data_IF_447048714437
#
_entry.id   IF_447048714437
#
_cell.length_a   1.000
_cell.length_b   1.000
_cell.length_c   1.000
_cell.angle_alpha   90.00
_cell.angle_beta   90.00
_cell.angle_gamma   90.00
#
_symmetry.space_group_name_H-M   'P 1'
#
loop_
_entity.id
_entity.type
_entity.pdbx_description
1 polymer ?
#
# COMPACT_ATOMS: atom_id res chain seq x y z
N UNK A 1 12.18 29.02 -0.13
CA UNK A 1 12.57 28.24 0.16
C UNK A 1 11.28 26.85 0.31
N UNK A 2 11.13 25.86 -0.57
CA UNK A 2 10.21 25.24 0.11
C UNK A 2 11.09 23.83 0.58
N UNK A 3 10.56 23.83 1.90
CA UNK A 3 10.75 22.47 2.55
C UNK A 3 11.18 21.63 1.65
N UNK A 4 12.65 20.42 1.35
CA UNK A 4 12.47 19.65 0.82
C UNK A 4 11.59 18.40 1.06
N UNK A 5 11.66 18.44 2.49
CA UNK A 5 11.40 16.97 3.69
C UNK A 5 10.02 17.12 2.50
N UNK A 6 9.38 15.18 2.93
CA UNK A 6 8.07 15.18 2.64
C UNK A 6 8.02 14.84 3.93
N UNK A 7 6.72 15.50 4.52
CA UNK A 7 5.70 15.42 5.42
C UNK A 7 5.66 13.93 5.95
N UNK A 8 5.57 14.11 7.51
CA UNK A 8 5.52 12.77 8.23
C UNK A 8 4.50 12.87 9.15
N UNK A 9 3.81 11.09 9.27
CA UNK A 9 2.89 11.41 10.34
C UNK A 9 3.56 9.92 11.20
N UNK A 10 2.97 10.07 12.91
CA UNK A 10 2.68 8.83 13.24
C UNK A 10 1.69 7.59 12.97
N UNK A 11 2.48 6.90 12.42
CA UNK A 11 2.00 5.66 12.75
C UNK A 11 0.71 4.67 13.54
N UNK A 12 -0.58 5.55 13.36
CA UNK A 12 -1.10 5.25 14.63
C UNK A 12 -0.40 4.93 15.90
N UNK A 13 -1.05 4.03 16.85
CA UNK A 13 -0.74 3.19 18.12
C UNK A 13 0.89 2.91 18.13
N UNK A 14 1.32 2.79 16.77
CA UNK A 14 2.82 2.06 16.31
C UNK A 14 4.03 2.73 16.95
N UNK A 15 3.39 3.93 17.00
CA UNK A 15 4.89 5.02 17.34
C UNK A 15 5.99 5.29 15.94
N UNK A 16 5.55 4.52 15.20
CA UNK A 16 6.31 4.66 14.08
C UNK A 16 6.06 6.14 13.09
N UNK A 17 7.53 7.14 13.26
CA UNK A 17 7.40 7.96 12.24
C UNK A 17 7.40 7.58 10.69
N UNK A 18 6.36 7.91 9.81
CA UNK A 18 6.22 7.43 8.47
C UNK A 18 6.22 8.70 7.52
N UNK A 19 6.73 8.74 6.44
CA UNK A 19 6.51 10.09 5.64
C UNK A 19 5.25 9.72 4.80
N UNK A 20 4.42 10.68 4.42
CA UNK A 20 2.63 10.86 4.11
C UNK A 20 3.10 9.72 2.60
N UNK A 21 3.62 9.67 2.01
CA UNK A 21 4.13 9.04 0.36
C UNK A 21 4.88 7.99 0.95
N UNK A 22 5.02 6.75 0.83
CA UNK A 22 5.44 5.50 0.65
C UNK A 22 5.69 4.86 -0.33
N UNK A 23 6.68 4.06 -0.59
CA UNK A 23 7.17 3.43 -1.73
C UNK A 23 6.38 1.81 -1.38
N UNK A 24 5.48 1.35 -2.67
CA UNK A 24 5.39 0.28 -3.17
C UNK A 24 5.73 -0.44 -3.83
N UNK A 25 6.18 -1.61 -3.60
CA UNK A 25 7.69 -2.45 -4.06
C UNK A 25 7.02 -3.69 -4.83
N UNK A 26 5.80 -3.77 -4.93
CA UNK A 26 4.73 -4.59 -5.81
C UNK A 26 5.89 -4.11 -7.46
N UNK A 27 5.79 -2.80 -7.49
CA UNK A 27 6.23 -2.43 -9.18
C UNK A 27 7.82 -3.15 -9.04
N UNK A 28 8.03 -3.95 -7.91
CA UNK A 28 9.87 -4.49 -8.70
C UNK A 28 9.70 -6.12 -8.99
N UNK A 29 7.95 -6.45 -8.47
CA UNK A 29 7.65 -7.64 -9.74
C UNK A 29 7.52 -7.96 -11.01
N UNK A 30 8.12 -9.06 -11.39
CA UNK A 30 7.99 -9.00 -13.06
C UNK A 30 6.50 -9.39 -13.82
N UNK A 31 5.82 -9.10 -13.19
CA UNK A 31 4.43 -9.63 -13.82
C UNK A 31 3.40 -8.39 -14.62
N UNK A 32 3.61 -9.10 -16.08
CA UNK A 32 3.20 -8.24 -17.00
C UNK A 32 3.98 -7.17 -17.44
N UNK A 33 5.42 -7.10 -17.59
CA UNK A 33 6.58 -6.34 -17.85
C UNK A 33 7.87 -6.72 -18.09
N UNK A 34 8.64 -6.16 -18.64
CA UNK A 34 10.19 -6.86 -18.81
C UNK A 34 10.59 -6.70 -17.08
N UNK A 35 11.11 -7.96 -17.16
CA UNK A 35 12.01 -8.05 -15.91
C UNK A 35 12.72 -6.82 -15.22
N UNK A 36 12.77 -6.79 -13.61
CA UNK A 36 13.42 -5.83 -13.19
C UNK A 36 14.84 -6.06 -12.48
N UNK A 37 15.72 -5.78 -13.26
CA UNK A 37 16.77 -6.37 -12.78
C UNK A 37 17.34 -5.73 -11.73
N UNK A 38 18.39 -6.49 -10.79
CA UNK A 38 18.89 -5.93 -9.60
C UNK A 38 19.49 -4.62 -9.34
N UNK A 39 20.18 -4.19 -10.79
CA UNK A 39 20.87 -2.61 -10.93
C UNK A 39 19.66 -1.81 -11.09
N UNK A 40 18.97 -2.25 -11.44
CA UNK A 40 17.57 -1.37 -11.64
C UNK A 40 16.76 -0.71 -10.35
N UNK A 41 16.56 -2.06 -9.74
CA UNK A 41 16.15 -2.21 -8.29
C UNK A 41 16.64 -1.23 -7.56
N UNK A 42 18.33 -1.48 -7.37
CA UNK A 42 18.96 -0.67 -6.55
C UNK A 42 18.99 0.86 -6.78
N UNK A 43 18.74 0.94 -8.33
CA UNK A 43 18.53 2.11 -8.47
C UNK A 43 17.40 3.14 -8.03
N UNK A 44 16.23 2.44 -7.79
CA UNK A 44 15.35 2.90 -7.66
C UNK A 44 14.97 2.92 -6.41
N UNK A 45 15.60 1.71 -5.25
CA UNK A 45 14.85 2.12 -4.41
C UNK A 45 16.12 2.87 -3.26
N UNK A 46 17.23 2.92 -3.97
CA UNK A 46 18.26 3.76 -3.73
C UNK A 46 17.44 5.58 -3.59
N UNK A 47 17.01 5.86 -4.71
CA UNK A 47 16.14 7.31 -4.97
C UNK A 47 14.95 7.39 -4.40
N UNK A 48 14.87 6.25 -3.79
CA UNK A 48 13.09 6.26 -2.59
C UNK A 48 14.17 6.90 -1.29
N UNK A 49 14.89 6.07 -1.05
CA UNK A 49 15.75 6.27 0.72
C UNK A 49 16.28 7.71 0.52
N UNK A 50 17.35 8.02 -0.79
CA UNK A 50 17.57 9.08 -1.03
C UNK A 50 16.72 10.79 -0.88
N UNK A 51 15.69 10.29 -1.60
CA UNK A 51 14.36 11.30 -1.46
C UNK A 51 13.93 11.57 -0.45
N UNK A 52 13.95 10.78 1.18
CA UNK A 52 13.92 11.07 1.94
C UNK A 52 12.34 10.03 2.39
N UNK A 53 11.67 9.19 1.52
CA UNK A 53 10.45 7.88 1.80
C UNK A 53 11.37 7.30 2.53
N UNK A 54 10.94 7.12 3.47
CA UNK A 54 11.06 6.05 4.94
C UNK A 54 10.19 4.68 4.85
N UNK A 55 9.07 4.68 4.05
CA UNK A 55 7.96 3.31 4.37
C UNK A 55 7.62 3.00 3.03
N UNK A 56 8.40 1.52 2.81
CA UNK A 56 8.51 0.68 2.16
C UNK A 56 7.66 -0.77 2.59
N UNK A 57 6.91 -0.96 1.24
CA UNK A 57 5.50 -2.10 1.56
C UNK A 57 5.80 -2.89 0.62
N UNK A 58 6.06 -4.65 0.90
CA UNK A 58 6.40 -5.48 0.14
C UNK A 58 5.64 -6.59 0.49
N UNK A 59 5.77 -8.10 -0.10
CA UNK A 59 5.25 -9.01 0.07
C UNK A 59 6.22 -10.25 -0.64
N UNK A 60 5.54 -11.67 -0.14
CA UNK A 60 6.28 -13.09 -0.40
C UNK A 60 5.82 -12.93 -2.44
N UNK A 61 4.14 -12.47 -2.27
CA UNK A 61 3.48 -12.38 -3.28
C UNK A 61 4.08 -11.78 -5.19
N UNK A 62 4.93 -10.57 -4.19
CA UNK A 62 5.67 -9.91 -5.77
C UNK A 62 6.45 -10.40 -6.00
N UNK A 63 6.61 -11.57 -6.50
CA UNK A 63 7.97 -12.01 -7.35
C UNK A 63 9.37 -12.10 -6.93
N UNK A 64 9.88 -11.54 -7.04
CA UNK A 64 11.63 -11.36 -6.80
C UNK A 64 11.41 -9.62 -5.34
N UNK A 65 10.52 -9.47 -5.19
CA UNK A 65 10.64 -7.93 -4.77
C UNK A 65 11.30 -8.02 -3.29
N UNK A 66 10.91 -9.45 -2.36
CA UNK A 66 12.30 -8.98 -1.28
C UNK A 66 13.49 -9.36 -1.27
N UNK A 67 13.93 -10.28 -2.30
CA UNK A 67 14.75 -10.50 -3.03
C UNK A 67 15.74 -9.32 -3.37
N UNK A 68 15.52 -8.73 -4.21
CA UNK A 68 15.72 -7.10 -5.01
C UNK A 68 15.87 -5.89 -3.63
N UNK A 69 14.87 -6.09 -2.91
CA UNK A 69 14.98 -5.19 -1.21
C UNK A 69 16.19 -5.57 -0.54
N UNK A 70 16.46 -7.37 -0.24
CA UNK A 70 17.94 -7.18 0.40
C UNK A 70 19.02 -7.34 -0.70
N UNK A 71 18.93 -7.54 -2.05
CA UNK A 71 20.00 -7.41 -2.73
C UNK A 71 20.50 -5.88 -2.71
N UNK A 72 19.69 -4.72 -2.38
CA UNK A 72 19.94 -3.46 -2.84
C UNK A 72 19.83 -2.49 -1.52
N UNK A 73 19.27 -2.77 -0.63
CA UNK A 73 19.22 -1.45 0.43
C UNK A 73 19.08 -2.45 1.79
N UNK A 74 19.89 -3.79 2.12
CA UNK A 74 19.85 -4.05 3.27
C UNK A 74 20.77 -3.27 4.19
N UNK A 75 22.16 -3.08 3.48
CA UNK A 75 22.79 -1.82 4.04
C UNK A 75 22.04 -0.38 5.11
N UNK A 76 21.11 -0.51 4.31
CA UNK A 76 20.53 0.88 5.21
C UNK A 76 19.24 0.59 5.51
N UNK A 77 18.90 -0.33 6.38
CA UNK A 77 18.14 -1.30 7.21
C UNK A 77 17.50 -0.14 8.21
N UNK A 78 18.08 0.92 9.05
CA UNK A 78 17.24 1.70 9.49
C UNK A 78 16.84 2.75 9.74
N UNK A 79 16.96 3.27 8.16
CA UNK A 79 16.25 4.55 7.29
C UNK A 79 15.18 4.35 7.13
N UNK A 80 14.67 2.89 6.79
CA UNK A 80 13.14 2.87 6.75
C UNK A 80 12.15 1.79 7.71
N UNK A 81 10.86 1.80 7.31
CA UNK A 81 10.44 1.30 8.41
C UNK A 81 9.77 0.09 6.81
N UNK A 82 9.84 -0.89 7.43
CA UNK A 82 9.37 -2.59 6.66
C UNK A 82 8.35 -2.85 6.73
N UNK A 83 7.28 -3.17 6.14
CA UNK A 83 5.79 -3.89 6.04
C UNK A 83 6.46 -4.93 5.11
N UNK A 84 5.58 -6.03 5.43
CA UNK A 84 5.49 -7.17 4.39
C UNK A 84 4.30 -7.79 4.71
N UNK A 85 4.34 -9.04 3.85
CA UNK A 85 3.05 -9.88 4.59
C UNK A 85 3.29 -11.20 4.46
N UNK A 86 1.99 -11.45 5.78
CA UNK A 86 2.15 -13.07 6.05
C UNK A 86 0.57 -13.94 5.64
N UNK A 87 0.41 -15.17 5.41
CA UNK A 87 -0.28 -15.92 4.97
C UNK A 87 -0.59 -16.45 3.42
N UNK A 88 0.81 -15.49 2.49
CA UNK A 88 0.90 -16.16 1.39
C UNK A 88 1.27 -17.39 1.14
N UNK A 89 0.69 -18.06 0.87
CA UNK A 89 1.77 -19.82 0.49
C UNK A 89 3.27 -19.95 0.25
N UNK A 90 3.69 -20.06 1.17
CA UNK A 90 4.94 -20.65 1.15
C UNK A 90 5.21 -22.15 0.28
N UNK A 91 4.38 -23.01 0.12
CA UNK A 91 4.79 -23.83 -0.96
C UNK A 91 3.49 -23.58 -1.97
N UNK A 92 3.82 -22.95 -3.06
CA UNK A 92 2.61 -23.06 -3.48
C UNK A 92 2.97 -24.12 -5.21
N UNK A 93 1.61 -25.03 -4.99
CA UNK A 93 1.33 -26.09 -6.13
C UNK A 93 1.33 -25.42 -7.45
N UNK A 94 2.36 -26.02 -8.46
CA UNK A 94 2.20 -25.73 -9.74
C UNK A 94 1.01 -25.39 -10.05
N UNK A 95 -0.38 -26.60 -9.75
CA UNK A 95 -1.80 -26.50 -10.31
C UNK A 95 -2.82 -25.10 -9.84
N UNK A 96 -1.51 -24.55 -8.62
CA UNK A 96 -2.89 -23.54 -8.03
C UNK A 96 -3.03 -22.15 -9.10
N UNK A 97 -2.82 -22.35 -10.58
CA UNK A 97 -3.07 -21.38 -11.13
C UNK A 97 -2.31 -19.98 -10.67
N UNK A 98 -2.65 -18.71 -11.63
CA UNK A 98 -1.67 -18.10 -11.79
C UNK A 98 -1.92 -16.79 -10.47
N UNK A 99 -3.18 -17.05 -9.65
CA UNK A 99 -3.20 -16.14 -8.27
C UNK A 99 -2.88 -17.06 -7.55
N UNK A 100 -1.59 -16.52 -6.17
CA UNK A 100 -1.14 -17.37 -5.34
C UNK A 100 -2.25 -17.30 -4.41
N UNK A 101 -2.58 -18.67 -3.56
CA UNK A 101 -3.43 -19.05 -2.77
C UNK A 101 -3.10 -18.26 -1.21
N UNK A 102 -3.70 -18.21 -0.18
CA UNK A 102 -3.53 -17.42 1.00
C UNK A 102 -3.83 -18.50 2.13
N UNK A 103 -3.02 -19.09 2.75
CA UNK A 103 -2.85 -20.17 3.90
C UNK A 103 -2.89 -19.71 5.15
N UNK A 104 -3.70 -19.76 6.36
CA UNK A 104 -3.19 -19.00 7.21
C UNK A 104 -3.54 -19.79 8.46
N UNK A 105 -2.59 -20.73 8.04
CA UNK A 105 -1.93 -21.89 9.36
C UNK A 105 -0.88 -21.26 10.05
N UNK A 106 -0.72 -21.82 11.54
CA UNK A 106 0.61 -20.94 12.15
C UNK A 106 2.32 -21.35 11.59
N UNK A 107 2.14 -22.44 10.94
CA UNK A 107 3.04 -23.41 10.27
C UNK A 107 3.73 -22.25 9.03
N UNK A 108 2.50 -22.34 8.28
CA UNK A 108 2.47 -21.35 7.13
C UNK A 108 2.89 -19.80 7.40
N UNK A 109 2.52 -19.00 8.09
CA UNK A 109 3.03 -17.95 8.64
C UNK A 109 4.06 -17.19 9.40
N UNK A 110 4.21 -18.62 10.25
CA UNK A 110 6.08 -18.20 10.74
C UNK A 110 6.82 -19.03 9.85
N UNK A 111 6.52 -20.17 8.88
CA UNK A 111 7.56 -20.23 7.49
C UNK A 111 7.56 -19.14 6.41
N UNK A 112 6.60 -18.41 6.59
CA UNK A 112 6.35 -17.13 5.55
C UNK A 112 7.35 -16.25 6.00
N UNK A 113 7.12 -15.55 7.34
CA UNK A 113 8.12 -14.49 8.16
C UNK A 113 9.56 -14.83 8.25
N UNK A 114 9.97 -16.24 8.41
CA UNK A 114 11.10 -16.51 8.15
C UNK A 114 11.93 -16.75 6.96
N UNK A 115 11.23 -17.24 5.47
CA UNK A 115 11.53 -16.58 4.39
C UNK A 115 12.15 -15.06 4.16
N UNK A 116 10.60 -14.60 4.75
CA UNK A 116 10.75 -13.03 4.31
C UNK A 116 12.18 -12.35 4.84
N UNK A 117 12.32 -12.94 6.10
CA UNK A 117 13.92 -12.27 6.88
C UNK A 117 14.72 -12.53 5.97
N UNK A 118 15.13 -13.74 5.46
CA UNK A 118 16.13 -14.49 4.94
C UNK A 118 16.47 -13.52 3.59
N UNK A 119 15.35 -13.85 2.72
CA UNK A 119 15.21 -12.98 1.52
C UNK A 119 15.65 -11.38 0.96
N UNK A 120 15.02 -10.92 2.52
CA UNK A 120 15.01 -9.31 2.60
C UNK A 120 16.65 -8.94 2.89
N UNK A 121 17.14 -10.28 3.78
CA UNK A 121 18.52 -10.25 4.69
C UNK A 121 18.26 -9.18 6.00
N UNK A 122 17.63 -9.16 6.75
CA UNK A 122 16.93 -8.28 8.21
C UNK A 122 16.90 -9.48 9.15
N UNK A 123 16.81 -9.05 10.27
CA UNK A 123 16.69 -9.49 11.19
C UNK A 123 15.15 -8.95 12.33
N UNK A 124 14.72 -8.10 11.33
CA UNK A 124 13.32 -7.47 11.61
C UNK A 124 12.44 -7.33 10.70
N UNK A 125 11.29 -7.28 10.77
CA UNK A 125 10.19 -6.96 9.97
C UNK A 125 9.59 -5.91 11.21
N UNK A 126 8.98 -4.15 10.21
CA UNK A 126 8.21 -3.49 11.35
C UNK A 126 6.88 -3.28 11.38
N UNK A 127 6.46 -3.88 10.27
CA UNK A 127 5.08 -4.73 10.19
C UNK A 127 4.31 -5.53 9.60
N UNK A 128 4.11 -6.81 10.00
CA UNK A 128 3.69 -7.97 9.00
C UNK A 128 2.32 -7.91 8.74
N UNK A 129 1.75 -7.99 7.78
CA UNK A 129 0.10 -7.77 7.80
C UNK A 129 -0.57 -8.68 6.88
N UNK A 130 -1.74 -9.83 7.60
CA UNK A 130 -2.12 -10.61 6.72
C UNK A 130 -2.80 -9.93 5.54
N UNK A 131 -2.50 -10.79 4.41
CA UNK A 131 -2.64 -10.61 3.04
C UNK A 131 -3.72 -11.32 2.54
N UNK A 132 -4.70 -10.90 1.76
CA UNK A 132 -5.77 -11.17 1.40
C UNK A 132 -7.18 -11.27 2.12
N UNK A 133 -7.04 -10.54 3.00
CA UNK A 133 -7.82 -10.13 3.64
C UNK A 133 -8.79 -11.41 4.26
N UNK A 134 -8.54 -12.03 5.20
CA UNK A 134 -9.57 -13.39 5.59
C UNK A 134 -9.87 -13.36 6.28
N UNK A 135 -11.14 -14.36 6.38
CA UNK A 135 -12.44 -14.33 7.65
C UNK A 135 -11.92 -14.51 8.84
N UNK A 136 -12.70 -13.84 9.33
CA UNK A 136 -12.32 -14.24 10.72
C UNK A 136 -12.14 -15.86 11.38
N UNK A 137 -13.13 -16.82 11.15
CA UNK A 137 -12.88 -17.97 10.75
C UNK A 137 -11.59 -18.52 10.38
N UNK A 138 -11.13 -17.82 9.57
CA UNK A 138 -9.88 -18.21 9.02
C UNK A 138 -8.76 -17.98 9.44
N UNK A 139 -8.67 -16.68 10.46
CA UNK A 139 -8.05 -16.29 11.42
C UNK A 139 -7.79 -16.95 12.45
N UNK A 140 -9.01 -17.52 13.10
CA UNK A 140 -8.93 -17.92 14.18
C UNK A 140 -8.93 -19.63 14.08
N UNK A 141 -9.27 -20.20 13.39
CA UNK A 141 -9.17 -21.89 13.30
C UNK A 141 -7.93 -22.36 13.79
N UNK A 142 -6.58 -22.21 12.54
CA UNK A 142 -5.40 -22.70 13.15
C UNK A 142 -3.98 -21.65 13.52
N UNK A 143 -4.27 -20.77 14.49
CA UNK A 143 -3.77 -20.14 15.51
C UNK A 143 -2.63 -18.94 14.63
N UNK A 144 -3.41 -18.47 13.62
CA UNK A 144 -2.29 -17.68 12.66
C UNK A 144 -1.80 -16.43 13.52
N UNK A 145 -2.69 -15.45 14.38
CA UNK A 145 -2.74 -14.74 14.92
C UNK A 145 -1.56 -14.94 16.18
N UNK A 146 -1.80 -16.30 16.95
CA UNK A 146 -0.60 -16.52 18.35
C UNK A 146 0.55 -16.47 17.62
N UNK A 147 0.42 -17.37 16.62
CA UNK A 147 1.37 -17.81 15.62
C UNK A 147 2.38 -16.04 15.30
N UNK A 148 1.94 -14.79 14.68
CA UNK A 148 2.44 -13.72 14.42
C UNK A 148 3.11 -13.06 15.98
N UNK A 149 1.84 -12.74 17.21
CA UNK A 149 2.06 -12.48 18.13
C UNK A 149 3.75 -13.31 18.78
N UNK A 150 3.75 -14.39 18.77
CA UNK A 150 5.38 -15.29 19.02
C UNK A 150 6.06 -15.13 18.24
N UNK A 151 5.88 -14.56 16.78
CA UNK A 151 7.41 -13.82 16.40
C UNK A 151 7.70 -12.39 16.58
N UNK A 152 6.11 -11.65 17.48
CA UNK A 152 6.68 -10.48 17.77
C UNK A 152 7.37 -10.24 19.20
N UNK A 153 6.67 -11.23 19.90
CA UNK A 153 7.67 -11.72 21.07
C UNK A 153 9.01 -12.21 21.54
N UNK A 154 9.37 -12.43 20.19
CA UNK A 154 10.64 -13.00 19.27
C UNK A 154 11.69 -11.94 19.07
N UNK A 155 11.12 -10.65 18.94
CA UNK A 155 11.47 -9.12 18.04
C UNK A 155 11.74 -9.34 16.94
N UNK A 156 10.93 -10.35 15.71
CA UNK A 156 11.31 -10.31 14.52
C UNK A 156 10.30 -9.62 13.77
N UNK A 157 9.40 -9.39 14.85
CA UNK A 157 8.19 -8.90 14.30
C UNK A 157 8.29 -7.52 15.11
N UNK A 158 7.62 -6.61 14.47
CA UNK A 158 7.46 -5.31 15.90
C UNK A 158 5.78 -4.96 15.81
N UNK A 159 5.01 -4.80 14.86
CA UNK A 159 4.33 -4.78 14.54
C UNK A 159 3.24 -5.72 13.70
N UNK A 160 2.07 -5.81 14.05
CA UNK A 160 0.88 -6.28 13.29
C UNK A 160 -0.07 -6.08 12.66
N UNK A 161 -0.43 -6.23 11.60
CA UNK A 161 -1.18 -5.53 10.61
C UNK A 161 -2.34 -6.77 9.78
N UNK A 162 -3.29 -5.70 9.12
CA UNK A 162 -4.62 -6.43 8.11
C UNK A 162 -3.86 -5.72 6.81
N UNK A 163 -3.67 -6.73 5.87
CA UNK A 163 -4.34 -5.94 4.12
C UNK A 163 -5.62 -5.98 4.38
N UNK A 164 -6.57 -5.31 4.54
CA UNK A 164 -8.31 -5.23 4.55
C UNK A 164 -8.55 -5.24 3.27
N UNK A 165 -9.95 -5.26 3.50
CA UNK A 165 -11.27 -4.97 2.01
C UNK A 165 -12.31 -5.55 2.74
N UNK A 166 -13.73 -4.75 1.89
CA UNK A 166 -14.50 -5.53 2.43
C UNK A 166 -15.16 -6.55 1.86
N UNK A 167 -15.71 -7.45 2.22
CA UNK A 167 -16.88 -7.67 3.45
C UNK A 167 -16.20 -7.99 4.67
N UNK A 168 -14.88 -8.29 5.25
CA UNK A 168 -14.37 -9.01 6.47
C UNK A 168 -13.67 -7.56 7.29
N UNK A 169 -13.50 -6.58 6.47
CA UNK A 169 -12.30 -5.28 7.21
C UNK A 169 -13.42 -4.64 8.31
N UNK A 170 -14.63 -4.30 8.14
CA UNK A 170 -15.21 -4.09 9.58
C UNK A 170 -14.84 -4.91 11.09
N UNK A 171 -15.03 -6.52 10.60
CA UNK A 171 -14.35 -7.75 11.40
C UNK A 171 -13.06 -7.30 12.37
N UNK A 172 -12.13 -6.69 11.63
CA UNK A 172 -11.04 -7.26 11.36
C UNK A 172 -10.50 -5.99 12.65
N UNK A 173 -11.49 -4.93 12.14
CA UNK A 173 -10.90 -3.41 12.91
C UNK A 173 -11.73 -3.75 14.63
N UNK A 174 -12.58 -4.58 14.27
CA UNK A 174 -13.30 -4.98 15.83
C UNK A 174 -12.63 -5.46 16.61
N UNK A 175 -11.67 -6.82 15.78
CA UNK A 175 -10.88 -7.91 16.77
C UNK A 175 -10.04 -6.89 17.55
N UNK A 176 -9.35 -5.79 17.28
CA UNK A 176 -8.35 -5.00 18.18
C UNK A 176 -6.82 -5.41 18.44
N UNK A 177 -6.79 -6.24 17.37
CA UNK A 177 -5.88 -7.25 17.41
C UNK A 177 -4.61 -6.26 16.54
N UNK A 178 -4.84 -5.80 15.29
CA UNK A 178 -4.37 -5.04 14.46
C UNK A 178 -3.61 -3.54 15.06
N UNK A 179 -2.56 -3.61 14.90
CA UNK A 179 -1.67 -2.14 15.32
C UNK A 179 -1.94 -1.14 13.71
N UNK A 180 -1.81 -1.57 12.42
CA UNK A 180 -2.41 -0.95 11.22
C UNK A 180 -3.16 -1.63 10.00
N UNK A 181 -3.45 -1.41 9.46
CA UNK A 181 -4.48 -1.38 8.74
C UNK A 181 -4.19 -1.30 6.90
N UNK A 182 -3.48 -1.64 6.09
CA UNK A 182 -3.54 -1.03 4.72
C UNK A 182 -5.12 -1.58 3.78
N UNK A 183 -5.36 -0.27 3.33
CA UNK A 183 -6.94 0.05 3.08
C UNK A 183 -6.67 0.26 1.55
N UNK A 184 -7.75 -0.07 0.41
CA UNK A 184 -7.30 0.39 -0.65
C UNK A 184 -8.61 2.02 -0.99
N UNK A 185 -7.98 3.40 -0.96
CA UNK A 185 -8.70 4.27 -1.11
C UNK A 185 -7.83 5.22 -2.50
N UNK A 186 -9.16 5.79 -2.85
CA UNK A 186 -8.19 7.23 -3.96
C UNK A 186 -9.67 8.17 -4.49
N UNK A 187 -10.00 8.66 -5.16
CA UNK A 187 -10.42 9.45 -5.55
C UNK A 187 -11.81 9.01 -6.41
N UNK A 188 -11.52 8.06 -6.95
CA UNK A 188 -12.64 7.46 -8.18
C UNK A 188 -12.82 5.62 -7.51
N UNK A 189 -11.95 5.40 -6.07
CA UNK A 189 -12.38 4.04 -5.02
C UNK A 189 -12.31 4.79 -3.62
N UNK A 190 -13.74 4.82 -3.36
CA UNK A 190 -13.87 5.22 -2.27
C UNK A 190 -15.14 4.45 -0.99
N UNK A 191 -15.30 3.31 -1.55
CA UNK A 191 -15.90 2.58 -0.41
C UNK A 191 -15.32 2.62 0.45
N UNK A 192 -14.54 1.99 1.22
CA UNK A 192 -13.87 2.03 1.90
C UNK A 192 -13.65 3.53 3.17
N UNK A 193 -13.54 4.39 3.19
CA UNK A 193 -13.65 5.66 3.54
C UNK A 193 -13.50 6.01 4.66
N UNK A 194 -15.17 5.58 5.28
CA UNK A 194 -15.96 5.48 6.61
C UNK A 194 -14.90 4.01 7.12
N UNK A 195 -14.11 3.27 6.95
CA UNK A 195 -13.67 2.09 7.71
C UNK A 195 -12.51 2.90 7.57
N UNK A 196 -11.82 3.31 7.07
CA UNK A 196 -10.16 3.97 7.10
C UNK A 196 -10.54 4.96 8.06
N UNK A 197 -11.51 5.77 8.45
CA UNK A 197 -11.51 6.98 9.79
C UNK A 197 -11.61 5.74 10.69
N UNK A 198 -12.88 5.02 11.21
CA UNK A 198 -12.73 4.17 11.87
C UNK A 198 -11.57 3.53 12.57
N UNK A 199 -10.79 2.66 11.67
CA UNK A 199 -9.05 2.14 11.57
C UNK A 199 -8.79 3.21 12.68
N UNK A 200 -8.65 4.53 11.91
CA UNK A 200 -7.90 5.68 12.83
C UNK A 200 -8.20 5.73 14.06
N UNK A 201 -9.64 6.05 14.36
CA UNK A 201 -10.09 6.22 15.42
C UNK A 201 -10.01 5.31 16.71
N UNK A 202 -9.94 3.80 16.70
CA UNK A 202 -9.44 3.42 17.34
C UNK A 202 -7.91 3.18 17.58
N UNK A 203 -7.16 4.00 17.27
CA UNK A 203 -5.81 4.53 17.06
C UNK A 203 -4.89 3.72 16.23
N UNK A 204 -5.54 2.98 15.38
CA UNK A 204 -4.61 2.24 14.29
C UNK A 204 -4.08 2.88 13.59
N UNK A 205 -2.57 2.40 12.86
CA UNK A 205 -1.97 2.64 11.67
C UNK A 205 -3.32 2.59 9.82
N UNK A 206 -3.03 3.68 9.82
CA UNK A 206 -3.76 3.84 8.23
C UNK A 206 -2.69 3.79 7.38
N UNK A 207 -2.33 2.89 6.04
CA UNK A 207 -1.55 2.69 5.21
C UNK A 207 -2.70 2.92 3.76
N UNK A 208 -2.70 3.58 2.74
CA UNK A 208 -3.39 3.55 1.68
C UNK A 208 -2.59 2.93 0.76
N UNK A 209 -3.32 2.17 -0.33
CA UNK A 209 -2.66 1.73 -1.27
C UNK A 209 -3.75 1.88 -2.35
N UNK A 210 -3.10 1.65 -3.78
CA UNK A 210 -4.19 2.29 -4.72
C UNK A 210 -4.41 3.77 -4.84
N UNK A 211 -3.41 4.49 -4.07
CA UNK A 211 -3.68 6.03 -3.98
C UNK A 211 -3.69 6.69 -5.17
N UNK A 212 -2.98 6.37 -6.09
CA UNK A 212 -3.12 6.84 -7.47
C UNK A 212 -3.85 6.20 -8.11
N UNK A 213 -4.76 5.56 -8.12
CA UNK A 213 -6.00 4.33 -8.87
C UNK A 213 -4.81 3.49 -9.88
N UNK A 214 -3.88 2.90 -9.01
CA UNK A 214 -3.20 2.16 -9.96
C UNK A 214 -2.52 2.78 -11.38
N UNK A 215 -2.52 4.18 -11.16
CA UNK A 215 -1.94 4.72 -12.49
C UNK A 215 -2.76 4.61 -13.88
N UNK A 216 -4.10 4.27 -13.62
CA UNK A 216 -5.24 4.50 -14.24
C UNK A 216 -5.45 5.93 -15.26
N UNK A 217 -5.77 6.86 -14.58
CA UNK A 217 -5.82 8.19 -14.95
C UNK A 217 -4.62 8.84 -15.98
N UNK A 218 -2.87 8.44 -15.57
CA UNK A 218 -2.39 9.05 -16.67
C UNK A 218 -2.51 8.47 -18.13
N UNK A 219 -1.94 10.08 -18.75
CA UNK A 219 -2.27 10.13 -20.20
C UNK A 219 -1.98 8.92 -21.48
N UNK A 220 -0.44 7.97 -20.89
CA UNK A 220 0.19 7.41 -21.74
C UNK A 220 -0.66 5.52 -21.30
N UNK A 221 -1.40 5.59 -20.43
CA UNK A 221 -1.77 4.22 -20.04
C UNK A 221 -3.26 4.02 -20.69
N UNK A 222 -4.18 5.14 -20.83
CA UNK A 222 -5.49 5.22 -20.58
C UNK A 222 -6.24 5.03 -18.92
N UNK A 223 -7.44 4.62 -19.15
CA UNK A 223 -8.57 4.32 -18.14
C UNK A 223 -8.44 2.76 -17.66
N UNK A 224 -7.87 1.87 -18.72
CA UNK A 224 -7.32 0.34 -18.25
C UNK A 224 -6.57 -0.04 -17.72
N UNK A 225 -6.24 -0.98 -16.60
CA UNK A 225 -5.16 -1.63 -16.62
C UNK A 225 -4.86 -3.00 -17.39
N UNK A 226 -4.80 -2.55 -18.87
CA UNK A 226 -4.45 -3.28 -20.04
C UNK A 226 -3.95 -4.85 -19.44
N UNK A 227 -3.07 -5.02 -18.25
CA UNK A 227 -3.14 -6.37 -17.73
C UNK A 227 -3.78 -7.33 -17.24
N UNK A 228 -5.21 -6.76 -16.15
CA UNK A 228 -5.87 -7.51 -15.77
C UNK A 228 -7.41 -7.09 -16.09
N UNK A 229 -7.67 -8.13 -17.27
CA UNK A 229 -9.28 -7.67 -17.77
C UNK A 229 -10.54 -7.62 -16.95
N UNK A 230 -10.11 -8.37 -15.51
CA UNK A 230 -11.28 -8.48 -14.95
C UNK A 230 -11.24 -7.50 -14.10
N UNK A 231 -10.31 -5.86 -13.97
CA UNK A 231 -10.37 -4.60 -13.38
C UNK A 231 -10.61 -3.81 -14.71
N UNK A 232 -10.59 -4.46 -16.20
CA UNK A 232 -11.19 -3.45 -17.13
C UNK A 232 -12.45 -2.49 -16.71
N UNK A 233 -12.69 -2.33 -15.64
CA UNK A 233 -13.91 -1.54 -15.16
C UNK A 233 -14.18 -0.21 -15.84
N UNK A 234 -15.27 0.07 -16.34
CA UNK A 234 -14.73 1.57 -16.91
C UNK A 234 -15.32 2.72 -16.05
N UNK A 235 -15.62 1.96 -14.82
CA UNK A 235 -16.69 2.85 -13.69
C UNK A 235 -15.50 3.84 -13.13
N UNK A 236 -14.33 3.74 -12.60
CA UNK A 236 -13.69 4.52 -12.31
C UNK A 236 -13.08 5.69 -13.49
N UNK A 237 -13.42 5.36 -14.70
CA UNK A 237 -13.57 6.55 -15.40
C UNK A 237 -14.63 7.07 -16.19
N UNK A 238 -15.65 6.58 -15.60
CA UNK A 238 -17.17 7.06 -15.69
C UNK A 238 -17.53 7.80 -14.66
N UNK A 239 -16.81 8.02 -13.68
CA UNK A 239 -16.71 8.84 -12.47
C UNK A 239 -16.37 10.24 -12.32
N UNK A 240 -15.27 9.74 -12.85
CA UNK A 240 -14.17 10.91 -13.17
C UNK A 240 -15.03 11.77 -13.84
N UNK A 241 -15.42 11.35 -15.29
CA UNK A 241 -15.74 12.21 -16.07
C UNK A 241 -17.71 13.22 -15.88
N UNK A 242 -18.08 11.79 -14.73
CA UNK A 242 -19.28 12.47 -14.05
C UNK A 242 -19.01 13.74 -13.25
N UNK A 243 -18.07 13.56 -12.37
CA UNK A 243 -17.86 13.94 -11.54
C UNK A 243 -17.21 15.40 -12.12
N UNK A 244 -16.40 15.30 -13.35
CA UNK A 244 -15.97 16.35 -13.95
C UNK A 244 -14.67 16.67 -13.47
N UNK A 245 -14.06 16.05 -12.83
CA UNK A 245 -12.97 16.21 -11.94
C UNK A 245 -11.75 17.24 -13.06
N UNK A 246 -12.24 16.98 -14.39
CA UNK A 246 -10.78 18.02 -15.02
C UNK A 246 -10.85 19.42 -15.08
N UNK A 247 -12.18 19.75 -14.40
CA UNK A 247 -12.71 20.86 -14.12
C UNK A 247 -12.11 21.60 -12.98
N UNK A 248 -11.62 20.96 -11.78
CA UNK A 248 -10.73 21.00 -10.94
C UNK A 248 -8.94 21.07 -10.93
N UNK A 249 -8.62 20.78 -12.28
CA UNK A 249 -6.80 20.26 -12.12
C UNK A 249 -6.24 21.72 -11.78
N UNK A 250 -6.58 22.99 -12.19
CA UNK A 250 -5.84 23.89 -11.83
C UNK A 250 -4.31 23.84 -12.45
N UNK A 251 -4.22 23.00 -13.82
CA UNK A 251 -3.33 23.04 -14.27
C UNK A 251 -2.29 21.96 -14.03
N UNK A 252 -2.76 20.89 -12.41
CA UNK A 252 -2.28 19.77 -12.49
C UNK A 252 -2.37 18.59 -13.48
N UNK A 253 -1.98 17.73 -13.31
CA UNK A 253 -1.95 16.47 -14.00
C UNK A 253 -2.98 16.01 -13.11
N UNK A 254 -3.54 14.56 -13.89
CA UNK A 254 -4.53 14.25 -13.12
C UNK A 254 -4.17 12.57 -12.18
N UNK A 255 -2.89 12.43 -12.64
CA UNK A 255 -2.38 11.66 -11.38
C UNK A 255 -1.80 12.72 -10.01
N UNK A 256 -0.97 14.00 -10.95
CA UNK A 256 -1.33 14.87 -8.98
C UNK A 256 -2.39 14.83 -8.24
N UNK A 257 -3.49 15.09 -8.89
CA UNK A 257 -4.63 15.38 -8.36
C UNK A 257 -5.35 14.22 -7.57
N UNK A 258 -5.04 13.24 -7.92
CA UNK A 258 -5.67 12.02 -7.41
C UNK A 258 -4.95 11.48 -6.32
N UNK A 259 -2.70 11.80 -6.42
CA UNK A 259 -2.31 11.60 -5.11
C UNK A 259 -2.81 12.63 -4.02
N UNK A 260 -2.70 14.13 -4.46
CA UNK A 260 -2.66 15.20 -3.83
C UNK A 260 -4.52 14.66 -2.95
N UNK A 261 -5.33 14.68 -3.94
CA UNK A 261 -6.82 14.03 -3.14
C UNK A 261 -6.62 12.92 -2.26
N UNK A 262 -5.85 11.89 -2.31
CA UNK A 262 -5.69 10.87 -1.59
C UNK A 262 -5.06 11.44 -0.04
N UNK A 263 -3.97 12.20 -0.44
CA UNK A 263 -3.60 13.00 0.86
C UNK A 263 -4.44 14.18 1.68
N UNK A 264 -5.36 14.21 1.52
CA UNK A 264 -6.21 14.82 2.03
C UNK A 264 -7.42 14.22 2.98
N UNK A 265 -7.13 12.82 2.67
CA UNK A 265 -7.97 12.01 3.58
C UNK A 265 -7.60 12.62 5.10
N UNK A 266 -8.26 12.86 6.19
CA UNK A 266 -7.60 13.26 7.37
C UNK A 266 -6.84 12.15 8.29
N UNK A 267 -7.86 10.93 7.66
CA UNK A 267 -7.49 9.41 8.24
C UNK A 267 -6.53 9.14 8.03
N UNK A 268 -5.57 9.54 7.14
CA UNK A 268 -4.42 8.63 6.33
C UNK A 268 -3.07 9.27 7.42
N UNK A 269 -2.16 7.61 7.57
CA UNK A 269 -1.09 8.37 7.56
C UNK A 269 0.44 8.46 6.45
N UNK A 270 0.10 7.41 6.01
CA UNK A 270 0.83 6.98 4.70
C UNK A 270 0.03 6.51 3.39
N UNK A 271 0.57 6.54 2.37
CA UNK A 271 0.01 5.97 0.78
C UNK A 271 1.14 5.73 0.36
N UNK A 272 1.09 4.04 0.02
CA UNK A 272 2.41 3.85 -0.94
C UNK A 272 1.67 3.75 -2.40
N UNK A 273 2.60 4.14 -3.11
CA UNK A 273 2.65 4.15 -4.73
C UNK A 273 3.79 3.64 -5.14
N UNK A 274 3.75 2.54 -5.88
CA UNK A 274 5.02 1.73 -6.99
C UNK A 274 5.24 2.09 -8.13
N UNK A 275 6.11 2.29 -8.19
CA UNK A 275 7.13 2.55 -9.82
C UNK A 275 7.98 1.84 -9.73
N UNK A 276 9.11 1.44 -11.38
CA UNK A 276 10.00 1.20 -11.35
C UNK A 276 10.96 1.99 -12.09
N UNK A 277 10.17 3.47 -12.66
CA UNK A 277 10.47 4.45 -13.39
C UNK A 277 10.72 5.47 -12.45
N UNK A 278 11.77 6.23 -12.84
CA UNK A 278 12.61 7.71 -12.05
C UNK A 278 11.94 8.45 -12.04
N UNK A 279 11.23 8.60 -13.51
CA UNK A 279 10.75 9.61 -13.76
C UNK A 279 9.09 9.95 -12.77
N UNK A 280 8.88 8.96 -13.09
CA UNK A 280 7.50 8.77 -11.99
C UNK A 280 7.71 8.54 -10.82
N UNK A 281 8.69 8.08 -10.15
CA UNK A 281 8.87 8.59 -8.68
C UNK A 281 9.36 9.92 -8.67
N UNK A 282 9.87 10.40 -9.29
CA UNK A 282 9.87 11.94 -9.01
C UNK A 282 8.63 13.03 -9.25
N UNK A 283 7.47 12.88 -10.09
CA UNK A 283 6.67 13.32 -10.27
C UNK A 283 5.51 13.21 -8.95
N UNK A 284 5.82 11.66 -8.54
CA UNK A 284 4.84 11.51 -7.24
C UNK A 284 5.70 12.30 -6.31
N UNK A 285 6.77 12.75 -5.89
CA UNK A 285 7.39 12.86 -5.07
C UNK A 285 7.39 14.91 -5.05
N UNK A 286 7.13 15.54 -6.43
CA UNK A 286 6.81 16.77 -6.16
C UNK A 286 5.13 16.82 -6.17
N UNK A 287 4.19 16.01 -6.52
CA UNK A 287 2.89 16.01 -5.97
C UNK A 287 2.77 15.79 -4.40
N UNK A 288 3.69 15.11 -3.42
CA UNK A 288 3.45 14.92 -2.38
C UNK A 288 3.82 15.49 -1.79
N UNK A 289 4.95 16.51 -2.15
CA UNK A 289 5.76 17.85 -1.37
C UNK A 289 4.73 19.08 -1.45
N UNK A 290 4.06 18.69 -2.28
CA UNK A 290 2.85 20.10 -2.22
C UNK A 290 2.00 19.85 -1.39
N UNK A 291 1.63 18.57 -0.82
CA UNK A 291 0.91 17.96 0.50
C UNK A 291 -0.47 17.73 -0.34
N UNK A 292 -1.52 17.83 0.36
CA UNK A 292 -2.94 17.90 0.47
C UNK A 292 -3.70 18.80 -0.88
N UNK A 293 -4.25 18.81 -1.53
CA UNK A 293 -5.41 19.64 -1.88
C UNK A 293 -5.74 20.70 -1.34
N UNK A 294 -5.96 22.20 -1.61
CA UNK A 294 -6.63 23.32 -1.07
C UNK A 294 -7.76 22.66 -0.92
N UNK A 295 -8.14 22.89 0.51
CA UNK A 295 -9.84 22.65 1.66
C UNK A 295 -10.78 22.49 0.54
N UNK A 296 -10.82 23.96 -0.35
CA UNK A 296 -12.35 23.97 -0.65
C UNK A 296 -12.10 23.07 -2.39
N UNK A 297 -11.00 22.48 -2.84
CA UNK A 297 -11.07 21.81 -4.21
C UNK A 297 -11.38 20.57 -3.78
N UNK A 298 -10.83 20.05 -2.49
CA UNK A 298 -10.90 18.89 -2.04
C UNK A 298 -12.47 18.63 -1.52
N UNK A 299 -12.93 19.03 -0.79
CA UNK A 299 -14.94 19.47 -0.68
C UNK A 299 -15.19 19.61 -1.96
N UNK A 300 -15.04 20.10 -2.90
CA UNK A 300 -15.68 20.41 -4.11
C UNK A 300 -15.75 18.48 -5.01
N UNK A 301 -14.24 18.66 -5.31
CA UNK A 301 -14.47 17.18 -5.74
C UNK A 301 -15.16 16.09 -5.15
N UNK A 302 -15.22 16.05 -3.69
CA UNK A 302 -15.80 15.13 -2.93
C UNK A 302 -17.21 15.33 -3.23
N UNK A 303 -17.89 16.36 -2.88
CA UNK A 303 -19.35 16.74 -3.36
C UNK A 303 -19.53 16.12 -4.99
N UNK A 304 -18.97 16.56 -5.77
CA UNK A 304 -19.18 16.26 -7.19
C UNK A 304 -19.06 14.48 -7.46
N UNK A 305 -18.17 13.62 -6.50
CA UNK A 305 -18.12 12.37 -6.34
C UNK A 305 -19.05 11.90 -5.47
N UNK A 306 -19.73 12.09 -4.69
CA UNK A 306 -20.69 11.49 -4.07
C UNK A 306 -21.89 11.62 -4.78
N UNK A 307 -21.96 13.04 -5.42
CA UNK A 307 -23.30 13.18 -6.58
C UNK A 307 -23.21 12.42 -8.12
N UNK A 308 -22.03 11.80 -8.28
CA UNK A 308 -21.85 11.16 -9.05
C UNK A 308 -22.05 9.45 -9.02
N UNK A 309 -21.99 9.06 -7.66
CA UNK A 309 -22.24 7.71 -7.12
C UNK A 309 -23.50 7.57 -7.11
N UNK A 310 -24.02 8.51 -6.03
CA UNK A 310 -26.35 8.57 -6.07
C UNK A 310 -26.57 8.44 -7.34
N UNK A 311 -26.22 8.82 -8.77
CA UNK A 311 -26.88 8.59 -9.98
C UNK A 311 -27.00 7.08 -10.50
#
# INVERSE_FOLDING_TARGET
>A
MTDSHLPTNTLGRTGLRVTTLGYGAMALNNRGGPAVTEDQARVILDAVLDAGINFIDTSPDYGPSEELIGASIAGRRDEYVLASKCGCNVQPDPLDGPRPKHIYTAENVVAGVERSLQRIKTDRIDLVQFHGSPSLAELEEHGAIEALQTLQQAGKVRFIGMSGVLPDLPDHIDMGVFDAFQIPYSAIQREHEALITRAADVGAGTIIRGGVARGTPAADKGWGVKRLPELADERPRQLWEEAQLDDLLEGASRMEFILRYTLSLPALHTTIVGTANANHLRENLEAARKGPLPSDIYEHATRRLDAAVAT
#
